data_IF_700885053131
#
_entry.id   IF_700885053131
#
_cell.length_a   1.000
_cell.length_b   1.000
_cell.length_c   1.000
_cell.angle_alpha   90.00
_cell.angle_beta   90.00
_cell.angle_gamma   90.00
#
_symmetry.space_group_name_H-M   'P 1'
#
loop_
_entity.id
_entity.type
_entity.pdbx_description
1 polymer ?
#
# COMPACT_ATOMS: atom_id res chain seq x y z
N UNK A 1 -5.63 6.93 -20.65
CA UNK A 1 -5.43 5.65 -22.14
C UNK A 1 -3.74 5.33 -20.78
N UNK A 2 -4.13 4.01 -20.91
CA UNK A 2 -2.91 2.98 -19.98
C UNK A 2 -2.29 2.16 -21.33
N UNK A 3 -1.16 2.89 -21.40
CA UNK A 3 -0.45 2.53 -22.61
C UNK A 3 1.01 1.62 -22.65
N UNK A 4 1.43 1.91 -21.21
CA UNK A 4 2.89 1.19 -21.06
C UNK A 4 3.24 1.09 -19.46
N UNK A 5 4.07 0.16 -19.16
CA UNK A 5 4.42 -0.62 -18.34
C UNK A 5 5.16 0.56 -17.38
N UNK A 6 4.61 0.54 -16.29
CA UNK A 6 5.66 2.12 -15.08
C UNK A 6 7.02 1.44 -14.53
N UNK A 7 7.92 2.33 -14.81
CA UNK A 7 9.17 1.86 -14.38
C UNK A 7 8.84 1.99 -12.35
N UNK A 8 9.19 1.26 -11.53
CA UNK A 8 9.56 1.58 -10.27
C UNK A 8 8.28 1.12 -9.53
N UNK A 9 7.51 0.38 -9.99
CA UNK A 9 5.86 -0.47 -9.15
C UNK A 9 6.94 -1.30 -8.46
N UNK A 10 6.30 -0.89 -7.18
CA UNK A 10 6.60 -1.66 -5.75
C UNK A 10 5.06 -2.66 -5.30
N UNK A 11 5.61 -3.96 -4.65
CA UNK A 11 4.48 -5.02 -4.49
C UNK A 11 5.14 -5.54 -3.04
N UNK A 12 4.34 -6.71 -2.83
CA UNK A 12 4.74 -7.01 -1.27
C UNK A 12 6.06 -8.19 -1.74
N UNK A 13 5.97 -8.66 -3.05
CA UNK A 13 7.34 -9.54 -3.41
C UNK A 13 8.38 -8.90 -3.87
N UNK A 14 8.77 -7.46 -3.99
CA UNK A 14 9.57 -6.48 -4.51
C UNK A 14 10.90 -6.84 -3.08
N UNK A 15 12.09 -6.95 -3.96
CA UNK A 15 13.26 -7.09 -2.76
C UNK A 15 13.08 -5.41 -2.16
N UNK A 16 13.26 -5.27 -0.65
CA UNK A 16 13.73 -4.37 0.08
C UNK A 16 14.89 -3.49 -0.33
N UNK A 17 15.90 -3.54 -1.29
CA UNK A 17 17.18 -3.01 -1.98
C UNK A 17 16.68 -2.40 -3.22
N UNK A 18 15.38 -3.44 -3.96
CA UNK A 18 14.60 -2.43 -4.96
C UNK A 18 13.78 -1.70 -4.66
N UNK A 19 13.64 -1.39 -3.55
CA UNK A 19 12.38 0.08 -2.55
C UNK A 19 13.43 1.18 -2.37
N UNK A 20 15.15 0.80 -2.81
CA UNK A 20 15.94 1.48 -1.75
C UNK A 20 16.25 1.75 -0.79
N UNK A 21 15.46 0.79 0.35
CA UNK A 21 15.97 0.45 1.61
C UNK A 21 17.24 0.07 2.16
N UNK A 22 18.05 0.25 3.13
CA UNK A 22 19.07 -0.22 3.87
C UNK A 22 18.63 -1.58 4.44
N UNK A 23 19.67 -2.60 4.12
CA UNK A 23 19.37 -3.69 4.60
C UNK A 23 18.56 -3.66 6.22
N UNK A 24 17.71 -4.58 6.51
CA UNK A 24 17.38 -5.18 7.76
C UNK A 24 17.71 -5.22 9.02
N UNK A 25 17.94 -4.51 9.85
CA UNK A 25 18.83 -4.20 11.14
C UNK A 25 18.18 -5.36 11.78
N UNK A 26 18.95 -6.57 12.21
CA UNK A 26 19.05 -7.77 12.90
C UNK A 26 19.13 -7.26 14.67
N UNK A 27 20.37 -6.72 14.41
CA UNK A 27 20.54 -6.35 16.17
C UNK A 27 20.11 -4.60 16.66
N UNK A 28 19.22 -4.26 15.97
CA UNK A 28 19.08 -2.73 15.80
C UNK A 28 18.30 -2.49 17.25
N UNK A 29 18.27 -1.02 18.34
CA UNK A 29 17.10 -1.05 19.14
C UNK A 29 15.37 -1.03 18.24
N UNK A 30 14.55 -1.43 18.82
CA UNK A 30 12.84 -1.76 19.11
C UNK A 30 12.88 -0.70 18.26
N UNK A 31 13.26 0.50 18.10
CA UNK A 31 12.70 1.90 17.24
C UNK A 31 12.92 1.81 16.24
N UNK A 32 14.35 1.58 16.12
CA UNK A 32 14.37 1.60 14.49
C UNK A 32 14.28 0.27 13.57
N UNK A 33 14.05 -0.93 14.02
CA UNK A 33 13.59 -1.68 14.04
C UNK A 33 11.68 -1.20 13.26
N UNK A 34 11.30 -0.55 13.78
CA UNK A 34 9.81 -0.62 13.84
C UNK A 34 9.76 0.47 12.31
N UNK A 35 10.61 1.80 12.85
CA UNK A 35 10.54 2.89 11.77
C UNK A 35 10.97 1.80 10.77
N UNK A 36 12.17 1.23 10.39
CA UNK A 36 12.46 0.18 9.07
C UNK A 36 11.11 -0.45 8.22
N UNK A 37 10.44 -1.00 9.39
CA UNK A 37 9.08 -1.61 8.78
C UNK A 37 8.18 -0.95 8.30
N UNK A 38 8.15 0.41 8.86
CA UNK A 38 6.71 1.33 8.66
C UNK A 38 7.28 1.67 7.53
N UNK A 39 8.22 2.34 7.01
CA UNK A 39 9.18 2.57 5.64
C UNK A 39 9.16 1.60 4.50
N UNK A 40 9.03 0.34 4.89
CA UNK A 40 8.70 -0.54 3.63
C UNK A 40 7.47 -0.65 3.25
N UNK A 41 6.60 -0.96 4.61
CA UNK A 41 5.17 -1.17 4.40
C UNK A 41 4.24 -0.27 3.79
N UNK A 42 5.02 1.43 3.64
CA UNK A 42 4.59 2.72 3.45
C UNK A 42 4.99 2.61 1.85
N UNK A 43 6.27 2.01 1.83
CA UNK A 43 6.77 2.04 -0.29
C UNK A 43 5.53 0.68 -0.65
N UNK A 44 5.35 -0.65 -0.22
CA UNK A 44 4.38 -1.54 -0.70
C UNK A 44 2.87 -0.55 -0.31
N UNK A 45 2.68 0.01 0.26
CA UNK A 45 0.93 0.18 0.34
C UNK A 45 1.14 1.80 -0.79
N UNK A 46 1.90 2.22 -1.14
CA UNK A 46 2.01 3.65 -2.11
C UNK A 46 2.49 2.73 -3.48
N UNK A 47 2.96 1.58 -3.64
CA UNK A 47 3.33 1.21 -5.03
C UNK A 47 4.08 1.54 -5.91
N UNK A 48 4.53 2.69 -5.72
CA UNK A 48 5.73 3.14 -5.98
C UNK A 48 6.64 3.48 -5.79
N UNK A 49 8.46 3.44 -5.61
CA UNK A 49 9.37 4.21 -4.84
C UNK A 49 9.49 5.50 -4.87
N UNK A 50 9.58 5.78 -3.73
CA UNK A 50 9.93 7.20 -3.41
C UNK A 50 10.77 7.50 -2.33
N UNK A 51 11.47 8.79 -1.74
CA UNK A 51 11.97 9.04 -0.30
C UNK A 51 11.10 8.92 0.53
N UNK A 52 10.79 7.90 1.85
CA UNK A 52 10.40 8.19 2.79
C UNK A 52 10.85 7.99 4.01
N UNK A 53 10.27 8.86 5.14
CA UNK A 53 11.06 9.17 6.21
C UNK A 53 10.24 8.50 7.27
N UNK A 54 10.12 7.72 8.59
CA UNK A 54 9.58 7.65 9.72
C UNK A 54 9.96 8.24 11.05
N UNK A 55 8.72 8.09 12.08
CA UNK A 55 9.65 9.16 13.31
C UNK A 55 8.42 8.66 14.03
N UNK A 56 8.81 8.08 15.55
CA UNK A 56 7.82 7.80 16.37
C UNK A 56 7.28 9.50 17.52
N UNK A 57 5.99 9.34 17.90
CA UNK A 57 5.94 10.31 19.31
C UNK A 57 6.96 9.76 20.34
N UNK A 58 7.33 10.87 20.87
CA UNK A 58 8.22 11.09 22.22
C UNK A 58 9.93 10.44 21.68
N UNK A 59 10.04 9.94 19.85
CA UNK A 59 10.97 9.93 19.28
C UNK A 59 11.64 8.76 19.45
N UNK A 60 10.74 7.70 20.34
CA UNK A 60 10.88 6.42 20.44
C UNK A 60 9.51 5.21 20.46
N UNK A 61 9.65 3.78 20.19
CA UNK A 61 8.72 3.32 20.66
C UNK A 61 9.17 2.47 21.95
N UNK A 62 8.38 2.62 22.80
CA UNK A 62 8.59 2.59 24.40
C UNK A 62 8.31 0.97 24.90
N UNK A 63 9.77 0.14 25.03
CA UNK A 63 9.69 -1.08 24.83
C UNK A 63 8.69 -1.28 26.46
N UNK A 64 7.52 -1.58 26.59
CA UNK A 64 6.53 -1.92 27.79
C UNK A 64 5.38 -2.45 26.58
N UNK A 65 5.48 -3.72 27.34
CA UNK A 65 3.99 -4.25 26.94
C UNK A 65 2.71 -4.18 27.08
N UNK A 66 1.82 -4.10 26.10
CA UNK A 66 0.71 -3.48 26.20
C UNK A 66 0.79 -1.77 26.23
N UNK A 67 1.78 -1.50 25.29
CA UNK A 67 1.21 -0.47 25.10
C UNK A 67 1.66 -0.10 23.47
N UNK A 68 1.18 1.52 23.14
CA UNK A 68 0.82 1.88 21.81
C UNK A 68 1.68 3.10 21.77
N UNK A 69 2.43 3.31 20.71
CA UNK A 69 3.58 4.23 20.28
C UNK A 69 2.82 4.45 18.78
N UNK A 70 2.17 5.46 18.79
CA UNK A 70 1.90 6.58 17.41
C UNK A 70 3.47 6.91 16.61
N UNK A 71 3.54 6.24 15.27
CA UNK A 71 4.67 6.64 14.42
C UNK A 71 4.11 7.24 13.32
N UNK A 72 4.58 8.15 12.97
CA UNK A 72 4.30 9.38 11.88
C UNK A 72 5.07 8.52 10.91
N UNK A 73 4.93 8.63 9.56
CA UNK A 73 5.70 8.38 8.14
C UNK A 73 4.87 9.10 7.33
N UNK A 74 6.45 9.98 6.55
CA UNK A 74 6.21 10.84 5.50
C UNK A 74 6.68 10.36 4.16
N UNK A 75 5.43 10.19 3.55
CA UNK A 75 5.65 9.79 1.42
C UNK A 75 5.34 11.09 0.75
N UNK A 76 6.09 11.63 0.06
CA UNK A 76 5.71 12.48 -0.76
C UNK A 76 4.89 13.66 -0.44
N UNK A 77 5.35 14.08 1.20
CA UNK A 77 4.52 15.25 1.91
C UNK A 77 3.66 14.86 2.50
N UNK A 78 2.87 13.62 1.99
CA UNK A 78 1.59 13.13 2.87
C UNK A 78 2.09 12.39 4.08
N UNK A 79 1.56 12.70 5.27
CA UNK A 79 1.47 12.28 6.60
C UNK A 79 0.50 11.01 6.81
N UNK A 80 1.18 10.00 7.71
CA UNK A 80 0.30 8.95 7.84
C UNK A 80 0.89 8.34 8.96
N UNK A 81 -0.10 8.02 10.03
CA UNK A 81 -0.34 7.40 11.58
C UNK A 81 -0.37 5.76 11.56
N UNK A 82 1.22 5.48 12.01
CA UNK A 82 0.84 3.65 11.85
C UNK A 82 0.67 3.86 13.49
N UNK A 83 0.38 2.40 14.39
CA UNK A 83 0.38 1.97 15.49
C UNK A 83 1.15 0.66 15.73
N UNK A 84 2.11 1.25 16.58
CA UNK A 84 3.09 0.27 17.34
C UNK A 84 2.89 -0.24 18.21
N UNK A 85 2.60 -1.71 18.91
CA UNK A 85 2.02 -1.79 20.04
C UNK A 85 3.01 -2.96 20.12
N UNK A 86 3.33 -2.79 21.21
CA UNK A 86 4.57 -4.24 22.17
C UNK A 86 4.06 -4.75 22.70
N UNK A 87 3.99 -6.17 22.27
CA UNK A 87 2.65 -7.08 23.02
C UNK A 87 3.04 -8.01 23.79
N UNK A 88 4.74 -7.82 23.82
CA UNK A 88 5.23 -8.77 25.04
C UNK A 88 6.87 -8.16 24.70
N UNK A 89 7.57 -9.00 26.54
CA UNK A 89 8.60 -8.42 26.83
C UNK A 89 9.22 -9.35 27.59
N UNK A 90 9.98 -10.14 27.49
CA UNK A 90 10.63 -10.97 27.62
C UNK A 90 12.28 -11.28 28.17
N UNK A 91 12.91 -11.28 28.86
CA UNK A 91 14.45 -10.84 29.60
C UNK A 91 14.37 -10.24 30.48
N UNK A 92 16.12 -9.71 30.60
CA UNK A 92 16.37 -8.53 31.23
C UNK A 92 17.48 -7.53 30.59
N UNK A 93 18.26 -6.36 30.87
CA UNK A 93 19.41 -6.00 30.65
C UNK A 93 19.66 -6.36 28.88
N UNK A 94 20.67 -7.05 28.75
CA UNK A 94 21.50 -7.18 26.81
C UNK A 94 20.48 -8.20 26.14
N UNK A 95 19.71 -8.83 27.33
CA UNK A 95 19.02 -10.20 26.52
C UNK A 95 17.81 -9.60 26.77
N UNK A 96 17.07 -8.14 26.09
CA UNK A 96 15.78 -8.36 26.52
C UNK A 96 14.94 -8.69 25.14
N UNK A 97 14.07 -9.14 25.06
CA UNK A 97 13.57 -9.69 23.65
C UNK A 97 12.13 -8.95 23.55
N UNK A 98 11.67 -8.14 22.53
CA UNK A 98 10.24 -7.26 21.96
C UNK A 98 9.73 -8.39 21.20
N UNK A 99 8.55 -8.54 21.66
CA UNK A 99 7.33 -8.97 20.32
C UNK A 99 6.35 -7.32 20.37
N UNK A 100 6.53 -7.05 18.89
CA UNK A 100 5.61 -6.01 18.63
C UNK A 100 4.53 -6.04 17.44
N UNK A 101 4.08 -5.62 16.97
CA UNK A 101 2.85 -5.46 16.30
C UNK A 101 2.70 -3.91 15.24
N UNK A 102 2.95 -3.86 13.90
CA UNK A 102 2.70 -2.63 13.38
C UNK A 102 1.18 -2.69 12.78
N UNK A 103 0.45 -1.74 13.00
CA UNK A 103 -1.11 -1.72 12.25
C UNK A 103 -1.05 -0.72 11.30
N UNK A 104 -1.65 -0.36 10.15
CA UNK A 104 -1.74 -0.01 9.21
C UNK A 104 -2.66 1.34 9.69
N UNK A 105 -2.41 2.55 9.23
CA UNK A 105 -2.81 3.63 9.06
C UNK A 105 -4.72 3.30 8.68
N UNK A 106 -5.76 4.48 9.20
CA UNK A 106 -6.76 4.25 8.64
C UNK A 106 -6.87 4.41 7.20
N UNK A 107 -6.00 5.55 6.68
CA UNK A 107 -6.11 5.99 5.34
C UNK A 107 -4.74 5.23 4.51
N UNK A 108 -4.82 5.27 3.10
CA UNK A 108 -3.57 5.17 2.31
C UNK A 108 -3.60 5.94 1.88
N UNK A 109 -2.74 5.58 0.88
CA UNK A 109 -2.07 6.21 -0.55
C UNK A 109 -2.95 5.96 -1.90
N UNK A 110 -3.12 6.59 -2.49
CA UNK A 110 -3.57 6.48 -3.74
C UNK A 110 -2.38 7.36 -4.77
N UNK A 111 -1.88 6.93 -5.45
CA UNK A 111 -0.99 7.05 -6.60
C UNK A 111 -1.74 6.74 -8.39
N UNK A 112 -1.66 7.62 -9.05
CA UNK A 112 -1.80 7.93 -10.10
C UNK A 112 -0.91 6.50 -10.84
N UNK A 113 0.41 6.84 -11.01
CA UNK A 113 1.48 6.36 -11.40
C UNK A 113 1.31 4.31 -11.01
N UNK A 114 0.89 4.31 -9.50
CA UNK A 114 0.69 2.63 -8.93
C UNK A 114 -0.36 2.33 -9.72
N UNK A 115 -1.79 3.28 -9.59
CA UNK A 115 -2.76 2.51 -10.28
C UNK A 115 -2.91 2.40 -11.54
N UNK A 116 -2.14 3.29 -12.40
CA UNK A 116 -1.97 3.08 -13.85
C UNK A 116 -0.91 1.54 -14.83
N UNK A 117 0.36 2.09 -13.49
CA UNK A 117 1.15 0.48 -13.39
C UNK A 117 0.61 -0.67 -13.20
N UNK A 118 -0.02 -0.97 -12.43
CA UNK A 118 -0.89 -2.14 -11.80
C UNK A 118 -1.84 -2.76 -12.67
N UNK A 119 -2.49 -1.88 -12.87
CA UNK A 119 -4.32 -1.79 -14.24
C UNK A 119 -3.23 -2.30 -15.38
N UNK A 120 -2.09 -1.75 -16.01
CA UNK A 120 -1.85 -2.10 -17.21
C UNK A 120 -0.69 -3.92 -16.85
N UNK A 121 -0.39 -4.53 -15.82
CA UNK A 121 0.54 -5.32 -15.69
C UNK A 121 -0.85 -6.31 -15.22
N UNK A 122 -1.84 -6.47 -14.58
CA UNK A 122 -2.47 -7.36 -14.90
C UNK A 122 -2.98 -7.35 -16.15
N UNK A 123 -3.80 -6.40 -17.07
CA UNK A 123 -4.77 -6.67 -17.77
C UNK A 123 -4.20 -6.62 -19.36
N UNK A 124 -2.66 -6.03 -19.25
CA UNK A 124 -2.03 -5.76 -21.31
C UNK A 124 -1.94 -6.67 -22.01
N UNK A 125 -1.95 -8.30 -21.46
CA UNK A 125 -1.65 -9.46 -21.92
C UNK A 125 -3.28 -9.58 -22.49
N UNK A 126 -4.05 -9.64 -22.60
CA UNK A 126 -5.44 -10.17 -22.10
C UNK A 126 -6.49 -8.88 -22.72
N UNK A 127 -6.50 -8.35 -22.95
CA UNK A 127 -7.30 -6.92 -23.47
C UNK A 127 -6.30 -5.51 -24.49
N UNK A 128 -7.36 -5.30 -25.24
CA UNK A 128 -6.59 -5.23 -26.46
C UNK A 128 -6.69 -3.16 -26.18
N UNK A 129 -7.48 -3.17 -25.65
CA UNK A 129 -7.88 -1.52 -24.54
C UNK A 129 -7.90 -1.38 -23.56
N UNK A 130 -6.92 -0.77 -22.69
CA UNK A 130 -6.77 -0.14 -21.04
C UNK A 130 -7.03 1.51 -21.24
N UNK A 131 -8.29 1.97 -19.98
CA UNK A 131 -8.62 3.19 -19.82
C UNK A 131 -8.58 3.03 -18.19
N UNK A 132 -8.26 3.95 -17.54
CA UNK A 132 -8.59 4.57 -15.99
C UNK A 132 -9.32 5.93 -16.06
N UNK A 133 -9.92 6.51 -15.21
CA UNK A 133 -10.40 7.60 -14.85
C UNK A 133 -9.18 8.61 -14.85
N UNK A 134 -8.90 9.81 -14.73
CA UNK A 134 -8.00 10.88 -14.09
C UNK A 134 -7.79 10.58 -12.69
N UNK A 135 -7.13 10.13 -12.31
CA UNK A 135 -6.58 10.32 -10.85
C UNK A 135 -5.52 10.97 -10.38
N UNK A 136 -5.49 11.91 -9.42
CA UNK A 136 -4.87 12.58 -8.91
C UNK A 136 -3.42 12.15 -8.53
N UNK A 137 -1.94 12.67 -9.08
CA UNK A 137 -0.84 12.29 -8.74
C UNK A 137 -0.32 11.45 -7.06
N UNK A 138 -0.76 12.24 -6.42
CA UNK A 138 -0.96 11.56 -4.74
C UNK A 138 -2.40 12.06 -3.98
N UNK A 139 -3.42 11.00 -3.68
CA UNK A 139 -4.40 11.02 -2.63
C UNK A 139 -4.35 10.16 -1.62
N UNK A 140 -4.43 10.86 -0.51
CA UNK A 140 -5.00 10.08 0.51
C UNK A 140 -6.58 9.45 0.37
N UNK A 141 -6.40 8.06 0.61
CA UNK A 141 -8.08 7.40 1.00
C UNK A 141 -8.04 6.73 2.09
N UNK A 142 -9.28 6.42 2.39
CA UNK A 142 -10.11 5.10 3.78
C UNK A 142 -9.06 4.12 2.60
N UNK A 143 -8.41 2.92 3.57
CA UNK A 143 -8.17 1.56 2.89
C UNK A 143 -9.74 0.68 3.29
N UNK A 144 -9.72 0.28 2.29
CA UNK A 144 -10.74 -1.02 1.12
C UNK A 144 -11.94 -0.19 1.30
N UNK A 145 -12.23 1.24 1.22
CA UNK A 145 -13.10 2.03 0.83
C UNK A 145 -13.30 2.43 -0.95
N UNK A 146 -14.35 2.12 -1.44
CA UNK A 146 -14.60 2.72 -2.77
C UNK A 146 -13.50 4.32 -3.14
N UNK A 147 -13.26 4.66 -3.65
CA UNK A 147 -11.94 5.60 -4.12
C UNK A 147 -12.76 6.83 -4.78
N UNK A 148 -13.73 6.65 -5.57
CA UNK A 148 -14.52 7.07 -6.48
C UNK A 148 -13.52 7.00 -8.17
N UNK A 149 -13.17 6.14 -7.69
CA UNK A 149 -12.27 6.25 -9.47
C UNK A 149 -12.39 4.67 -10.55
N UNK A 150 -12.76 4.26 -10.87
CA UNK A 150 -12.38 3.42 -12.17
C UNK A 150 -11.38 3.35 -12.97
N UNK A 151 -11.05 1.97 -13.52
CA UNK A 151 -10.16 1.31 -14.15
C UNK A 151 -11.33 0.28 -15.37
N UNK A 152 -10.83 0.46 -16.87
CA UNK A 152 -11.57 -0.34 -17.91
C UNK A 152 -10.76 -1.14 -18.80
N UNK A 153 -11.36 -2.25 -19.35
CA UNK A 153 -10.68 -2.72 -20.24
C UNK A 153 -11.35 -3.38 -20.90
N UNK A 154 -11.05 -3.60 -22.38
CA UNK A 154 -11.96 -3.72 -23.28
C UNK A 154 -11.86 -5.31 -23.60
N UNK A 155 -12.48 -6.51 -23.15
CA UNK A 155 -12.69 -8.05 -22.73
C UNK A 155 -13.06 -8.43 -23.94
N UNK A 156 -11.90 -9.09 -25.18
CA UNK A 156 -12.24 -9.47 -26.64
C UNK A 156 -12.33 -10.99 -26.72
N UNK A 157 -12.61 -11.42 -25.34
CA UNK A 157 -12.23 -13.17 -24.91
C UNK A 157 -13.78 -13.83 -26.35
N UNK A 158 -14.58 -13.12 -26.13
CA UNK A 158 -15.89 -13.57 -27.63
C UNK A 158 -15.49 -12.08 -28.41
N UNK A 159 -14.88 -12.36 -29.66
CA UNK A 159 -14.74 -11.75 -30.45
C UNK A 159 -15.76 -11.05 -31.29
N UNK A 160 -17.02 -11.75 -31.38
CA UNK A 160 -18.28 -11.69 -31.43
C UNK A 160 -19.04 -10.40 -30.42
N UNK A 161 -18.54 -10.43 -29.41
CA UNK A 161 -19.23 -9.49 -28.27
C UNK A 161 -18.42 -8.67 -27.33
N UNK A 162 -17.52 -7.89 -27.96
CA UNK A 162 -16.73 -7.13 -27.32
C UNK A 162 -17.46 -6.26 -26.28
N UNK A 163 -16.67 -6.54 -24.69
CA UNK A 163 -17.24 -5.53 -23.69
C UNK A 163 -16.52 -4.93 -22.89
N UNK A 164 -16.87 -3.60 -22.44
CA UNK A 164 -16.22 -2.79 -21.41
C UNK A 164 -16.25 -3.54 -20.23
N UNK A 165 -15.47 -4.13 -19.70
CA UNK A 165 -15.23 -4.52 -18.30
C UNK A 165 -14.77 -3.24 -17.21
N UNK A 166 -15.36 -2.73 -16.28
CA UNK A 166 -15.47 -1.74 -15.07
C UNK A 166 -14.70 -2.42 -13.89
N UNK A 167 -13.75 -1.76 -13.61
CA UNK A 167 -13.58 -2.50 -11.94
C UNK A 167 -13.36 -0.86 -11.10
N UNK A 168 -13.57 -0.86 -9.85
CA UNK A 168 -13.46 0.12 -8.99
C UNK A 168 -12.07 -0.14 -8.60
N UNK A 169 -11.50 1.02 -8.15
CA UNK A 169 -10.19 1.59 -7.58
C UNK A 169 -10.13 1.32 -6.51
N UNK A 170 -9.68 0.29 -5.38
CA UNK A 170 -9.66 0.39 -3.91
C UNK A 170 -8.13 0.68 -3.80
N UNK A 171 -8.05 1.31 -2.62
CA UNK A 171 -6.60 0.98 -1.60
C UNK A 171 -6.09 -0.30 -0.79
N UNK A 172 -5.32 -0.90 -0.65
CA UNK A 172 -5.04 -1.66 0.83
C UNK A 172 -3.95 -1.15 1.14
N UNK A 173 -3.34 -2.08 1.80
CA UNK A 173 -1.59 -2.17 2.69
C UNK A 173 -0.77 -2.79 1.61
N UNK A 174 -1.17 -3.42 0.48
CA UNK A 174 -0.71 -3.78 -0.57
C UNK A 174 -0.41 -2.95 -1.83
N UNK A 175 -0.99 -2.23 -1.45
CA UNK A 175 -0.97 -1.00 -2.89
C UNK A 175 -2.82 -1.11 -3.70
N UNK A 176 -3.02 -0.33 -4.56
CA UNK A 176 -4.19 -0.40 -5.69
C UNK A 176 -4.34 -1.49 -5.88
N UNK A 177 -5.78 -2.11 -5.26
CA UNK A 177 -6.49 -3.19 -5.95
C UNK A 177 -7.50 -3.12 -6.64
N UNK A 178 -8.38 -3.60 -7.69
CA UNK A 178 -9.11 -3.50 -8.61
C UNK A 178 -10.12 -4.77 -8.35
N UNK A 179 -11.62 -4.48 -8.61
CA UNK A 179 -12.41 -4.94 -8.50
C UNK A 179 -13.97 -4.43 -9.18
N UNK A 180 -14.29 -5.53 -9.43
CA UNK A 180 -15.63 -5.40 -11.00
C UNK A 180 -17.11 -5.36 -9.99
N UNK A 181 -17.58 -4.19 -9.83
CA UNK A 181 -18.68 -3.45 -8.88
C UNK A 181 -19.08 -4.72 -8.84
N UNK A 182 -19.53 -5.27 -7.81
CA UNK A 182 -20.88 -6.16 -7.54
C UNK A 182 -22.05 -5.78 -8.39
N UNK A 183 -22.74 -6.68 -8.79
CA UNK A 183 -24.27 -6.88 -9.68
C UNK A 183 -25.14 -6.05 -8.43
N UNK A 184 -24.85 -4.40 -8.39
CA UNK A 184 -26.32 -4.09 -7.92
C UNK A 184 -27.34 -4.92 -8.21
N UNK A 185 -28.00 -6.49 -8.05
CA UNK A 185 -29.66 -6.92 -7.92
C UNK A 185 -30.42 -5.72 -8.17
N UNK A 186 -30.89 -5.46 -8.82
CA UNK A 186 -32.07 -4.46 -9.03
C UNK A 186 -33.19 -5.76 -8.97
N UNK A 187 -33.43 -6.24 -8.01
CA UNK A 187 -34.39 -7.06 -7.69
C UNK A 187 -35.25 -6.09 -6.67
N UNK A 188 -36.52 -5.46 -7.44
CA UNK A 188 -37.19 -5.31 -6.98
C UNK A 188 -37.79 -4.42 -5.63
N UNK A 189 -38.35 -3.48 -5.45
CA UNK A 189 -40.08 -3.12 -6.06
C UNK A 189 -40.60 -1.57 -5.55
#
# INVERSE_FOLDING_TARGET
MVDSAVPGLIDADTDRSEMGLPSMPGDDPLTERALTEIQERTLVMAGIRADVSAACEGGRVLPKAGHKTLCTVTYRGVELTWDVWVSDVAGSGAGQLYWYDIYPPDSGLLLADAVYGRFWNEHHKTAEELRCDRIPAVKTVELGADTGYACQYLDTADADTPRWVTEEVLADTTGPVFREPEQRDTSGS
#
